data_IF_146570132809
#
_entry.id   IF_146570132809
#
_cell.length_a   1.000
_cell.length_b   1.000
_cell.length_c   1.000
_cell.angle_alpha   90.00
_cell.angle_beta   90.00
_cell.angle_gamma   90.00
#
_symmetry.space_group_name_H-M   'P 1'
#
loop_
_entity.id
_entity.type
_entity.pdbx_description
1 polymer ?
#
# COMPACT_ATOMS: atom_id res chain seq x y z
N UNK A 1 6.73 8.75 -14.50
CA UNK A 1 6.32 7.64 -14.08
C UNK A 1 4.93 7.01 -14.16
N UNK A 2 4.68 5.82 -14.79
CA UNK A 2 3.32 5.11 -14.98
C UNK A 2 2.80 3.75 -14.25
N UNK A 3 3.37 3.88 -13.15
CA UNK A 3 3.35 3.23 -11.77
C UNK A 3 2.03 3.67 -11.24
N UNK A 4 0.99 2.82 -10.97
CA UNK A 4 -0.30 2.63 -10.04
C UNK A 4 0.21 2.58 -8.98
N UNK A 5 -0.15 3.93 -7.94
CA UNK A 5 0.14 3.71 -6.45
C UNK A 5 -1.22 3.72 -5.38
N UNK A 6 -0.98 2.88 -4.66
CA UNK A 6 -1.69 2.62 -3.33
C UNK A 6 -1.23 3.54 -2.08
N UNK A 7 -2.20 4.08 -1.18
CA UNK A 7 -1.50 4.83 -0.09
C UNK A 7 -2.07 4.09 1.19
N UNK A 8 -1.77 3.06 2.16
CA UNK A 8 -2.61 2.83 3.00
C UNK A 8 -1.78 4.17 4.45
N UNK A 9 -2.90 4.10 4.88
CA UNK A 9 -3.28 5.39 6.04
C UNK A 9 -3.07 4.65 7.21
N UNK A 10 -2.92 5.60 8.09
CA UNK A 10 -2.13 4.99 9.78
C UNK A 10 -2.30 6.00 10.64
N UNK A 11 -3.06 5.54 11.52
CA UNK A 11 -3.35 6.85 12.45
C UNK A 11 -1.55 6.84 13.39
N UNK A 12 -1.68 6.22 13.85
CA UNK A 12 -0.43 5.99 14.61
C UNK A 12 0.49 5.92 14.11
N UNK A 13 2.04 6.10 14.87
CA UNK A 13 3.64 5.95 14.23
C UNK A 13 3.46 4.30 14.46
N UNK A 14 3.21 3.66 13.71
CA UNK A 14 4.06 1.79 13.52
C UNK A 14 4.83 1.73 12.70
N UNK A 15 5.71 1.55 13.37
CA UNK A 15 7.10 0.83 12.14
C UNK A 15 6.60 -0.38 11.63
N UNK A 16 6.85 -0.68 10.12
CA UNK A 16 5.99 -1.35 9.27
C UNK A 16 7.12 -2.51 9.42
N UNK A 17 6.54 -3.72 9.89
CA UNK A 17 7.10 -4.87 9.80
C UNK A 17 7.18 -5.53 8.56
N UNK A 18 8.21 -4.93 7.83
CA UNK A 18 8.63 -6.03 6.35
C UNK A 18 8.64 -7.11 6.55
N UNK A 19 8.80 -7.80 7.19
CA UNK A 19 9.06 -9.82 7.10
C UNK A 19 7.33 -10.35 7.53
N UNK A 20 6.71 -9.64 8.35
CA UNK A 20 5.15 -10.24 8.57
C UNK A 20 4.49 -9.01 7.08
N UNK A 21 4.98 -8.59 6.60
CA UNK A 21 4.20 -8.56 5.32
C UNK A 21 4.54 -9.13 4.32
N UNK A 22 5.91 -9.86 4.32
CA UNK A 22 6.07 -10.55 2.92
C UNK A 22 5.33 -11.60 3.29
N UNK A 23 5.82 -12.33 4.50
CA UNK A 23 4.83 -13.46 5.13
C UNK A 23 3.61 -13.62 4.90
N UNK A 24 2.20 -12.85 5.25
CA UNK A 24 1.04 -12.28 5.18
C UNK A 24 0.75 -12.90 3.28
N UNK A 25 1.58 -12.10 2.45
CA UNK A 25 1.92 -12.06 0.94
C UNK A 25 2.29 -13.21 0.46
N UNK A 26 3.01 -13.84 1.22
CA UNK A 26 3.37 -15.04 0.80
C UNK A 26 1.97 -16.18 0.98
N UNK A 27 1.95 -15.82 2.10
CA UNK A 27 0.86 -17.36 2.82
C UNK A 27 -0.81 -16.95 1.97
N UNK A 28 -1.16 -16.02 1.48
CA UNK A 28 -2.23 -15.41 0.88
C UNK A 28 -2.28 -15.50 -0.48
N UNK A 29 -0.93 -15.34 -1.37
CA UNK A 29 -0.89 -15.09 -2.90
C UNK A 29 -0.05 -15.78 -3.79
N UNK A 30 1.09 -16.75 -3.00
CA UNK A 30 1.31 -17.22 -3.26
C UNK A 30 1.62 -18.79 -3.39
N UNK A 31 1.70 -19.62 -4.08
CA UNK A 31 1.86 -21.03 -4.30
C UNK A 31 3.38 -21.94 -4.11
N UNK A 32 3.26 -23.30 -3.84
CA UNK A 32 4.66 -23.25 -3.52
C UNK A 32 5.60 -23.40 -4.58
N UNK A 33 5.54 -23.03 -5.48
CA UNK A 33 5.94 -22.67 -7.09
C UNK A 33 6.32 -21.03 -7.15
N UNK A 34 5.93 -20.55 -6.24
CA UNK A 34 6.20 -18.92 -6.26
C UNK A 34 7.45 -18.19 -5.89
N UNK A 35 8.07 -17.85 -7.21
CA UNK A 35 9.52 -16.98 -6.97
C UNK A 35 9.53 -15.47 -6.40
N UNK A 36 9.54 -15.42 -5.13
CA UNK A 36 9.23 -14.61 -4.32
C UNK A 36 11.02 -14.40 -3.70
N UNK A 37 11.51 -13.03 -3.61
CA UNK A 37 12.59 -12.86 -2.84
C UNK A 37 12.20 -12.52 -1.69
N UNK A 38 12.95 -12.47 -0.33
CA UNK A 38 12.38 -12.24 0.93
C UNK A 38 12.11 -10.52 1.28
N UNK A 39 12.46 -10.22 1.92
CA UNK A 39 11.84 -8.66 2.10
C UNK A 39 13.59 -7.73 2.19
N UNK A 40 13.77 -6.98 1.65
CA UNK A 40 14.93 -6.15 2.19
C UNK A 40 14.64 -4.54 2.29
N UNK A 41 15.07 -3.92 2.57
CA UNK A 41 15.53 -2.63 3.34
C UNK A 41 16.06 -2.02 2.74
N UNK A 42 15.43 -0.67 2.10
CA UNK A 42 15.46 0.14 1.61
C UNK A 42 16.57 1.11 2.11
N UNK A 43 17.72 1.72 1.68
CA UNK A 43 18.96 2.65 1.74
C UNK A 43 17.85 4.37 2.16
N UNK A 44 16.97 4.52 1.69
CA UNK A 44 16.46 5.76 2.41
C UNK A 44 15.13 5.28 3.13
N UNK A 45 15.82 4.98 4.61
CA UNK A 45 14.49 5.26 5.58
C UNK A 45 13.21 4.45 5.24
N UNK A 46 12.98 3.20 6.38
CA UNK A 46 11.95 3.07 6.55
C UNK A 46 10.90 2.40 5.28
N UNK A 47 11.65 2.26 3.93
CA UNK A 47 11.44 1.44 3.18
C UNK A 47 11.77 -0.01 3.21
N UNK A 48 10.81 -1.12 2.19
CA UNK A 48 10.77 -2.47 2.45
C UNK A 48 10.27 -2.47 1.14
N UNK A 49 11.04 -3.66 0.41
CA UNK A 49 10.72 -3.93 -1.01
C UNK A 49 10.70 -5.63 -1.00
N UNK A 50 10.22 -5.90 -2.31
CA UNK A 50 10.38 -7.67 -2.24
C UNK A 50 10.47 -7.46 -3.90
N UNK A 51 10.53 -9.40 -4.72
CA UNK A 51 10.30 -9.11 -5.89
C UNK A 51 9.85 -10.26 -5.52
N UNK A 52 8.58 -9.98 -7.04
CA UNK A 52 7.38 -11.15 -7.37
C UNK A 52 7.90 -11.48 -8.99
N UNK A 53 8.66 -12.70 -9.07
CA UNK A 53 9.21 -12.57 -10.52
C UNK A 53 9.90 -12.00 -10.66
N UNK A 54 9.93 -11.45 -11.89
CA UNK A 54 10.29 -10.08 -12.59
C UNK A 54 9.74 -8.36 -11.76
N UNK A 55 8.50 -8.69 -10.99
CA UNK A 55 8.17 -7.54 -10.65
C UNK A 55 8.80 -7.05 -9.36
N UNK A 56 8.77 -5.86 -8.61
CA UNK A 56 9.46 -5.37 -7.27
C UNK A 56 8.15 -4.61 -6.74
N UNK A 57 7.69 -5.44 -6.04
CA UNK A 57 6.92 -4.38 -4.62
C UNK A 57 8.26 -3.42 -3.48
N UNK A 58 7.19 -2.43 -3.99
CA UNK A 58 7.95 -1.10 -3.32
C UNK A 58 7.15 -0.60 -2.08
N UNK A 59 7.23 -0.79 -0.70
CA UNK A 59 6.67 -0.28 -0.03
C UNK A 59 7.06 0.78 0.81
N UNK A 60 6.93 2.04 1.21
CA UNK A 60 7.83 3.43 1.75
C UNK A 60 6.83 3.92 2.94
N UNK A 61 7.10 3.83 4.42
CA UNK A 61 6.31 4.87 5.43
C UNK A 61 6.70 6.32 5.33
N UNK A 62 5.38 7.25 5.06
CA UNK A 62 5.98 8.45 4.86
C UNK A 62 5.52 8.91 6.37
N UNK A 63 6.51 9.60 7.12
CA UNK A 63 6.22 10.23 8.16
C UNK A 63 5.30 11.55 8.27
N UNK A 64 4.27 11.48 7.63
CA UNK A 64 3.20 12.96 7.55
C UNK A 64 2.26 12.41 7.29
N UNK A 65 0.98 13.11 7.14
CA UNK A 65 -0.32 12.85 6.55
C UNK A 65 -0.47 13.24 5.09
N UNK A 66 -1.12 12.87 4.37
CA UNK A 66 -1.57 13.48 3.02
C UNK A 66 -2.33 14.42 3.10
N UNK A 67 -1.77 15.37 1.92
CA UNK A 67 -2.34 16.88 2.07
C UNK A 67 -3.78 16.99 2.06
N UNK A 68 -4.48 17.10 2.65
CA UNK A 68 -6.43 17.17 2.71
C UNK A 68 -6.72 17.50 1.52
N UNK A 69 -6.42 18.59 0.76
CA UNK A 69 -6.46 19.10 -0.49
C UNK A 69 -6.69 17.96 -1.67
N UNK A 70 -5.75 16.74 -1.17
CA UNK A 70 -5.92 15.42 -1.84
C UNK A 70 -6.60 14.54 -1.93
N UNK A 71 -7.26 14.59 -0.71
CA UNK A 71 -8.03 13.52 -0.03
C UNK A 71 -9.87 14.22 0.14
N UNK A 72 -9.91 15.65 0.43
CA UNK A 72 -11.34 16.30 0.18
C UNK A 72 -12.19 15.63 -0.59
N UNK A 73 -11.89 15.08 -2.01
CA UNK A 73 -13.09 14.96 -2.94
C UNK A 73 -13.25 13.57 -2.91
N UNK A 74 -12.39 12.69 -2.85
CA UNK A 74 -12.19 11.16 -2.33
C UNK A 74 -12.88 10.85 -1.31
N UNK A 75 -12.81 11.70 -0.21
CA UNK A 75 -13.69 11.39 0.99
C UNK A 75 -15.10 11.50 0.98
N UNK A 76 -15.12 12.88 0.51
CA UNK A 76 -16.38 13.28 0.19
C UNK A 76 -17.60 12.31 -1.03
N UNK A 77 -16.82 11.69 -1.91
CA UNK A 77 -17.34 10.95 -2.83
C UNK A 77 -17.26 9.59 -2.09
N UNK A 78 -16.52 9.02 -1.32
CA UNK A 78 -16.50 7.41 -1.17
C UNK A 78 -18.20 6.83 -0.99
N UNK A 79 -18.27 5.88 -1.34
CA UNK A 79 -19.54 5.20 -1.47
C UNK A 79 -19.45 4.19 -0.28
N UNK A 80 -18.30 3.49 -0.02
CA UNK A 80 -18.45 2.50 0.68
C UNK A 80 -17.84 3.00 2.51
N UNK A 81 -17.46 4.06 2.30
CA UNK A 81 -17.08 4.49 3.99
C UNK A 81 -17.74 6.08 3.83
N UNK A 82 -18.89 5.91 4.38
CA UNK A 82 -20.02 6.93 4.67
C UNK A 82 -19.45 8.38 5.48
N UNK A 83 -18.89 8.33 6.31
CA UNK A 83 -17.89 8.66 7.51
C UNK A 83 -16.59 9.09 7.13
N UNK A 84 -15.60 8.53 5.56
CA UNK A 84 -14.80 9.13 5.83
C UNK A 84 -14.05 10.32 5.82
N UNK A 85 -14.96 11.18 5.21
CA UNK A 85 -14.45 12.85 5.68
C UNK A 85 -13.79 13.17 7.22
N UNK A 86 -14.56 12.32 7.85
CA UNK A 86 -14.55 12.72 9.32
C UNK A 86 -13.56 12.24 10.09
N UNK A 87 -13.19 10.67 9.94
CA UNK A 87 -12.58 9.34 9.95
C UNK A 87 -11.18 9.90 9.38
N UNK A 88 -10.67 9.63 8.04
CA UNK A 88 -9.57 10.06 7.58
C UNK A 88 -8.75 11.22 7.83
N UNK A 89 -9.23 12.21 8.40
CA UNK A 89 -8.38 13.24 8.72
C UNK A 89 -7.74 13.07 10.07
N UNK A 90 -7.89 11.73 10.43
CA UNK A 90 -7.29 11.74 11.94
C UNK A 90 -5.73 11.02 11.60
N UNK A 91 -5.96 10.62 10.36
CA UNK A 91 -4.35 9.66 9.80
C UNK A 91 -3.32 10.82 9.48
N UNK A 92 -2.13 10.05 10.84
CA UNK A 92 -1.27 11.01 10.56
C UNK A 92 0.23 10.54 9.99
N UNK A 93 0.31 9.47 9.37
CA UNK A 93 1.12 8.64 8.27
C UNK A 93 0.45 8.28 7.07
N UNK A 94 1.00 7.83 6.09
CA UNK A 94 1.21 6.71 5.39
C UNK A 94 1.75 5.88 4.52
N UNK A 95 2.05 5.15 3.83
CA UNK A 95 2.84 3.75 3.47
C UNK A 95 1.95 3.62 1.99
N UNK A 96 3.08 4.51 1.08
CA UNK A 96 3.28 4.77 -0.35
C UNK A 96 3.43 2.87 -1.07
N UNK A 97 2.87 2.26 -1.47
CA UNK A 97 2.67 0.91 -2.28
C UNK A 97 3.07 0.88 -3.47
N UNK A 98 4.11 1.02 -4.50
CA UNK A 98 4.28 0.42 -5.81
C UNK A 98 4.92 -0.27 -6.40
N UNK A 99 4.56 -0.76 -8.01
CA UNK A 99 5.14 -2.02 -8.48
C UNK A 99 5.93 -1.47 -9.80
N UNK A 100 6.72 -2.00 -9.93
CA UNK A 100 7.74 -1.41 -10.66
C UNK A 100 7.82 -3.09 -11.45
N UNK A 101 8.29 -2.45 -12.75
CA UNK A 101 9.15 -4.09 -13.39
C UNK A 101 8.02 -5.10 -14.52
N UNK A 102 6.73 -4.69 -14.40
CA UNK A 102 5.94 -5.34 -15.34
C UNK A 102 5.56 -4.46 -15.89
N UNK A 103 5.34 -4.94 -17.07
CA UNK A 103 4.69 -3.93 -18.65
C UNK A 103 3.02 -4.04 -18.94
N UNK A 104 2.51 -5.10 -18.27
CA UNK A 104 0.82 -5.28 -18.10
C UNK A 104 0.38 -4.42 -17.21
N UNK A 105 -0.29 -3.11 -17.27
CA UNK A 105 -1.34 -2.47 -16.34
C UNK A 105 -2.69 -3.49 -15.40
N UNK A 106 -3.13 -4.53 -15.91
CA UNK A 106 -3.98 -5.56 -15.04
C UNK A 106 -3.00 -6.20 -14.45
N UNK A 107 -1.42 -6.48 -14.31
CA UNK A 107 -0.72 -7.51 -13.78
C UNK A 107 -0.46 -6.65 -12.93
N UNK A 108 0.19 -5.60 -13.17
CA UNK A 108 0.35 -4.36 -11.77
C UNK A 108 -0.75 -4.49 -11.07
N UNK A 109 -1.51 -3.97 -11.34
CA UNK A 109 -2.79 -3.47 -10.48
C UNK A 109 -3.63 -4.55 -9.26
N UNK A 110 -3.69 -5.79 -10.02
CA UNK A 110 -3.78 -7.16 -8.98
C UNK A 110 -2.37 -7.43 -8.57
N UNK A 111 -1.00 -7.22 -8.53
CA UNK A 111 0.07 -7.34 -8.02
C UNK A 111 0.08 -6.20 -6.88
N UNK A 112 -0.22 -4.89 -6.81
CA UNK A 112 -0.59 -3.68 -5.70
C UNK A 112 -1.47 -4.07 -5.16
N UNK A 113 -2.97 -4.58 -5.51
CA UNK A 113 -4.17 -4.70 -4.72
C UNK A 113 -3.30 -6.08 -3.36
N UNK A 114 -3.02 -7.20 -3.96
CA UNK A 114 -2.41 -8.46 -3.22
C UNK A 114 -1.53 -7.82 -2.03
N UNK A 115 -0.75 -6.62 -2.74
CA UNK A 115 0.51 -5.89 -1.54
C UNK A 115 0.22 -5.21 -0.58
N UNK A 116 -1.56 -4.02 -0.90
CA UNK A 116 -2.32 -3.55 0.00
C UNK A 116 -2.44 -4.39 1.06
N UNK A 117 -3.15 -5.29 0.41
CA UNK A 117 -4.53 -6.26 1.44
C UNK A 117 -3.18 -6.66 2.25
N UNK A 118 -1.94 -7.44 1.74
CA UNK A 118 -1.08 -7.85 2.56
C UNK A 118 -0.16 -6.52 3.93
N UNK A 119 -0.44 -5.80 3.49
CA UNK A 119 0.49 -4.61 4.10
C UNK A 119 -0.57 -3.98 5.09
N UNK A 120 -2.15 -4.18 4.43
CA UNK A 120 -3.51 -3.63 5.69
C UNK A 120 -3.13 -4.73 6.74
N UNK A 121 -3.23 -6.23 6.20
CA UNK A 121 -3.05 -7.22 7.60
C UNK A 121 -2.07 -6.78 8.49
N UNK A 122 -0.73 -7.10 8.00
CA UNK A 122 0.44 -6.20 8.71
C UNK A 122 0.21 -5.20 9.71
N UNK A 123 -0.39 -4.16 9.25
CA UNK A 123 -0.69 -2.88 10.43
C UNK A 123 -1.99 -2.81 10.72
N UNK A 124 -2.40 -1.78 11.84
CA UNK A 124 -3.20 -1.37 12.04
C UNK A 124 -4.31 -0.28 11.01
N UNK A 125 -4.60 -0.38 9.94
CA UNK A 125 -4.89 0.08 8.97
C UNK A 125 -5.89 0.92 8.84
N UNK A 126 -6.21 2.39 8.53
CA UNK A 126 -7.64 3.06 8.92
C UNK A 126 -8.25 2.68 7.61
N UNK A 127 -7.55 2.92 6.86
CA UNK A 127 -7.92 2.22 5.30
C UNK A 127 -7.15 2.84 3.89
N UNK A 128 -7.29 3.05 2.76
CA UNK A 128 -6.09 3.15 1.84
C UNK A 128 -7.13 4.18 0.56
N UNK A 129 -5.80 5.01 0.41
CA UNK A 129 -5.91 6.09 -0.97
C UNK A 129 -5.63 5.50 -1.54
N UNK A 130 -6.68 5.09 -2.84
CA UNK A 130 -6.57 4.52 -4.42
C UNK A 130 -6.09 5.91 -5.44
N UNK A 131 -4.55 6.46 -5.49
CA UNK A 131 -4.68 7.37 -6.07
C UNK A 131 -4.87 7.32 -7.42
N UNK A 132 -4.63 6.36 -8.16
CA UNK A 132 -4.92 6.31 -10.07
C UNK A 132 -6.82 6.08 -9.71
N UNK A 133 -7.35 6.01 -9.24
CA UNK A 133 -8.79 5.95 -9.04
C UNK A 133 -9.39 7.43 -8.55
N UNK A 134 -8.44 8.29 -7.12
CA UNK A 134 -9.09 8.93 -6.43
C UNK A 134 -10.12 8.67 -5.66
N UNK A 135 -9.87 7.93 -4.66
CA UNK A 135 -10.95 6.57 -4.38
C UNK A 135 -10.68 6.31 -2.90
N UNK A 136 -11.15 6.71 -1.80
CA UNK A 136 -10.85 6.29 -0.26
C UNK A 136 -11.44 5.27 -0.30
N UNK A 137 -10.94 3.87 0.30
CA UNK A 137 -11.99 1.94 0.75
C UNK A 137 -11.27 1.97 2.16
#
# INVERSE_FOLDING_TARGET
MNGAISMVLLESDLEVDGQAFADDFLERWCGPDSNVSGPTELKLDNGISFNVGEASVVAMKMPAPIPWSDLEGPCATSILWKNATEEVQRHQFHVIITVIGTPNAIASSVLLTQATVSLMAATDAMGVYWCNASMVV
#
